data_IF_754665090150
#
_entry.id   IF_754665090150
#
_cell.length_a   1.000
_cell.length_b   1.000
_cell.length_c   1.000
_cell.angle_alpha   90.00
_cell.angle_beta   90.00
_cell.angle_gamma   90.00
#
_symmetry.space_group_name_H-M   'P 1'
#
loop_
_entity.id
_entity.type
_entity.pdbx_description
1 polymer ?
#
# COMPACT_ATOMS: atom_id res chain seq x y z
N UNK A 1 11.59 -33.70 -6.19
CA UNK A 1 11.69 -32.64 -5.57
C UNK A 1 10.69 -31.77 -5.72
N UNK A 2 9.70 -31.43 -4.88
CA UNK A 2 8.10 -30.53 -4.87
C UNK A 2 9.29 -29.15 -5.59
N UNK A 3 9.12 -28.59 -5.99
CA UNK A 3 9.13 -27.23 -6.34
C UNK A 3 9.01 -26.36 -5.14
N UNK A 4 9.73 -25.98 -4.51
CA UNK A 4 9.68 -24.92 -3.27
C UNK A 4 8.69 -23.81 -3.69
N UNK A 5 7.70 -23.63 -3.86
CA UNK A 5 6.78 -22.45 -3.95
C UNK A 5 7.27 -21.43 -2.91
N UNK A 6 7.83 -20.50 -3.46
CA UNK A 6 8.41 -19.15 -2.78
C UNK A 6 7.44 -18.36 -2.87
N UNK A 7 6.65 -17.86 -1.65
CA UNK A 7 5.19 -16.90 -1.79
C UNK A 7 6.03 -15.79 -2.23
N UNK A 8 4.89 -14.73 -2.50
CA UNK A 8 4.62 -13.73 -2.97
C UNK A 8 4.60 -12.53 -2.02
N UNK A 9 4.81 -11.35 -2.25
CA UNK A 9 4.26 -9.78 -1.61
C UNK A 9 3.69 -9.37 -2.85
N UNK A 10 2.35 -9.30 -2.84
CA UNK A 10 1.90 -8.42 -4.08
C UNK A 10 1.41 -7.19 -3.72
N UNK A 11 2.92 -6.24 -4.02
CA UNK A 11 2.09 -4.66 -3.28
C UNK A 11 1.44 -3.94 -4.38
N UNK A 12 0.63 -3.31 -3.83
CA UNK A 12 -0.45 -2.26 -4.43
C UNK A 12 -0.05 -1.11 -3.97
N UNK A 13 0.38 -0.11 -5.06
CA UNK A 13 0.61 1.47 -4.68
C UNK A 13 0.19 2.29 -5.95
N UNK A 14 0.29 3.04 -5.74
CA UNK A 14 0.20 4.57 -6.50
C UNK A 14 -0.98 5.81 -6.30
N UNK A 15 -0.58 6.99 -6.60
CA UNK A 15 -0.82 8.34 -6.43
C UNK A 15 -2.60 8.26 -5.88
N UNK A 16 -2.56 9.40 -4.48
CA UNK A 16 -3.69 9.44 -4.30
C UNK A 16 -4.75 9.75 -5.36
N UNK A 17 -6.22 9.35 -4.83
CA UNK A 17 -7.39 8.75 -5.44
C UNK A 17 -7.91 8.16 -7.11
N UNK A 18 -6.10 7.54 -7.03
CA UNK A 18 -5.87 6.07 -8.01
C UNK A 18 -6.85 5.05 -7.92
N UNK A 19 -7.58 4.87 -6.66
CA UNK A 19 -8.50 3.61 -6.59
C UNK A 19 -7.69 2.52 -5.68
N UNK A 20 -6.47 2.63 -5.80
CA UNK A 20 -6.18 1.42 -4.96
C UNK A 20 -6.46 0.52 -3.55
N UNK A 21 -7.45 1.43 -3.14
CA UNK A 21 -8.16 1.35 -1.87
C UNK A 21 -9.04 0.04 -2.72
N UNK A 22 -9.86 0.42 -3.76
CA UNK A 22 -10.94 -0.17 -4.02
C UNK A 22 -10.70 -1.53 -4.68
N UNK A 23 -9.54 -1.22 -5.20
CA UNK A 23 -8.57 -2.51 -5.93
C UNK A 23 -8.02 -3.78 -4.73
N UNK A 24 -7.42 -2.84 -3.98
CA UNK A 24 -7.22 -3.98 -2.54
C UNK A 24 -8.40 -4.85 -1.95
N UNK A 25 -9.70 -4.14 -1.83
CA UNK A 25 -10.73 -4.48 -1.13
C UNK A 25 -11.50 -5.66 -2.06
N UNK A 26 -10.95 -5.10 -3.22
CA UNK A 26 -11.78 -6.41 -4.55
C UNK A 26 -10.98 -7.72 -4.36
N UNK A 27 -9.73 -7.18 -4.93
CA UNK A 27 -8.64 -8.44 -5.06
C UNK A 27 -8.97 -9.26 -3.34
N UNK A 28 -9.06 -9.27 -2.43
CA UNK A 28 -8.78 -9.83 -1.67
C UNK A 28 -10.44 -10.69 -1.18
N UNK A 29 -11.94 -10.20 -2.31
CA UNK A 29 -12.87 -10.91 -2.22
C UNK A 29 -12.59 -12.26 -3.51
N UNK A 30 -11.41 -12.20 -4.11
CA UNK A 30 -11.02 -13.29 -5.38
C UNK A 30 -10.32 -14.40 -3.93
N UNK A 31 -10.68 -15.12 -3.83
CA UNK A 31 -10.51 -16.45 -3.18
C UNK A 31 -9.75 -17.41 -3.65
N UNK A 32 -9.94 -17.62 -5.14
CA UNK A 32 -9.01 -18.44 -5.84
C UNK A 32 -7.71 -17.86 -5.48
N UNK A 33 -7.51 -16.47 -5.51
CA UNK A 33 -5.65 -16.41 -5.42
C UNK A 33 -5.46 -16.67 -4.00
N UNK A 34 -5.82 -16.79 -3.13
CA UNK A 34 -5.48 -17.22 -1.70
C UNK A 34 -4.78 -16.76 -1.27
N UNK A 35 -4.54 -15.13 -1.14
CA UNK A 35 -4.02 -14.33 -0.61
C UNK A 35 -3.99 -13.62 0.69
N UNK A 36 -2.94 -13.62 1.72
CA UNK A 36 -3.30 -13.07 2.78
C UNK A 36 -2.77 -11.90 2.66
N UNK A 37 -3.02 -10.95 4.08
CA UNK A 37 -3.29 -9.63 4.10
C UNK A 37 -2.24 -9.32 4.93
N UNK A 38 -1.32 -8.57 4.20
CA UNK A 38 0.22 -7.74 4.85
C UNK A 38 -0.55 -6.82 5.38
N UNK A 39 -0.49 -5.86 7.10
CA UNK A 39 -1.08 -5.49 7.34
C UNK A 39 -0.27 -4.38 8.49
N UNK A 40 -0.08 -3.10 7.79
CA UNK A 40 0.93 -2.38 8.74
C UNK A 40 0.61 -1.65 10.11
N UNK A 41 1.43 -0.97 10.82
CA UNK A 41 1.40 -0.44 12.25
C UNK A 41 1.04 0.61 11.75
N UNK A 42 0.38 1.15 12.68
CA UNK A 42 0.02 3.07 13.24
C UNK A 42 -0.41 3.58 14.19
N UNK A 43 0.36 4.71 14.77
CA UNK A 43 0.03 5.04 15.89
C UNK A 43 -0.64 6.23 16.24
N UNK A 44 -1.15 6.56 14.76
CA UNK A 44 -2.40 7.07 14.37
C UNK A 44 -4.12 6.42 15.34
N UNK A 45 -4.82 7.52 16.23
CA UNK A 45 -5.92 6.82 16.24
C UNK A 45 -7.11 5.92 15.41
N UNK A 46 -7.64 5.20 15.71
CA UNK A 46 -8.61 4.09 15.01
C UNK A 46 -9.70 5.25 14.74
N UNK A 47 -10.14 5.01 12.84
CA UNK A 47 -11.23 6.30 13.35
C UNK A 47 -12.65 5.83 12.72
N UNK A 48 -13.73 6.41 12.88
CA UNK A 48 -15.08 5.69 12.99
C UNK A 48 -14.88 4.90 11.43
N UNK A 49 -15.32 3.40 11.73
CA UNK A 49 -15.47 2.86 10.21
C UNK A 49 -14.02 1.79 10.56
N UNK A 50 -13.21 1.66 11.28
CA UNK A 50 -11.80 1.42 10.70
C UNK A 50 -12.03 -0.09 11.99
N UNK A 51 -11.07 -1.04 11.67
CA UNK A 51 -11.42 -2.12 12.61
C UNK A 51 -9.68 -2.71 12.98
N UNK A 52 -9.56 -3.14 14.06
CA UNK A 52 -8.23 -3.52 14.57
C UNK A 52 -7.63 -4.51 13.35
N UNK A 53 -6.45 -4.80 12.87
CA UNK A 53 -6.02 -5.86 11.88
C UNK A 53 -6.59 -5.64 10.84
N UNK A 54 -7.80 -5.06 10.55
CA UNK A 54 -7.84 -5.42 9.28
C UNK A 54 -7.00 -3.77 8.03
N UNK A 55 -7.40 -2.54 8.52
CA UNK A 55 -6.98 -1.37 7.62
C UNK A 55 -5.36 -0.93 8.23
N UNK A 56 -4.91 -1.46 9.77
CA UNK A 56 -3.86 -1.23 10.39
C UNK A 56 -3.96 -2.27 11.87
N UNK A 57 -2.65 -2.24 12.28
CA UNK A 57 -2.15 -2.74 13.94
C UNK A 57 -2.52 -1.17 14.46
N UNK A 58 -3.29 -0.78 15.44
CA UNK A 58 -3.38 0.78 15.77
C UNK A 58 -2.30 0.63 17.13
N UNK A 59 -1.70 1.09 17.14
CA UNK A 59 -0.95 1.09 18.69
C UNK A 59 0.02 2.16 19.10
N UNK A 60 1.18 2.62 19.77
CA UNK A 60 1.92 3.59 19.81
C UNK A 60 3.17 3.67 19.72
N UNK A 61 3.63 4.84 20.15
CA UNK A 61 5.03 4.71 19.75
C UNK A 61 6.29 4.04 20.60
N UNK A 62 5.63 3.36 22.23
CA UNK A 62 6.24 2.43 22.65
C UNK A 62 6.80 1.51 22.25
N UNK A 63 5.58 1.15 21.83
CA UNK A 63 5.83 -0.36 20.48
C UNK A 63 6.59 -0.26 19.41
N UNK A 64 6.22 1.17 18.80
CA UNK A 64 7.49 1.23 17.45
C UNK A 64 9.20 0.96 18.19
N UNK A 65 9.01 2.22 19.60
CA UNK A 65 10.59 1.63 19.90
C UNK A 65 10.89 0.39 20.08
N UNK A 66 10.31 -0.75 20.69
CA UNK A 66 10.14 -2.07 21.00
C UNK A 66 10.26 -2.79 19.83
N UNK A 67 9.84 -2.27 18.74
CA UNK A 67 10.32 -2.96 17.66
C UNK A 67 11.49 -2.68 16.97
N UNK A 68 11.93 -1.65 16.78
CA UNK A 68 13.30 -1.02 16.64
C UNK A 68 14.60 -1.49 17.66
N UNK A 69 14.10 -1.78 19.09
CA UNK A 69 14.93 -2.28 20.10
C UNK A 69 15.26 -3.78 19.16
N UNK A 70 14.06 -4.60 19.34
CA UNK A 70 14.38 -5.82 18.44
C UNK A 70 14.17 -6.14 17.34
N UNK A 71 14.95 -5.00 16.28
CA UNK A 71 15.86 -4.78 15.12
C UNK A 71 14.38 -5.45 13.84
N UNK A 72 13.33 -5.58 14.20
CA UNK A 72 11.66 -5.82 13.39
C UNK A 72 11.31 -5.07 12.44
N UNK A 73 11.99 -3.63 12.59
CA UNK A 73 11.28 -2.44 11.54
C UNK A 73 11.76 -2.50 10.54
N UNK A 74 10.74 -2.91 9.51
CA UNK A 74 11.58 -2.74 8.11
C UNK A 74 11.41 -1.65 7.39
N UNK A 75 10.52 -1.12 7.90
CA UNK A 75 10.19 0.38 7.49
C UNK A 75 8.99 1.29 8.09
N UNK A 76 9.58 2.95 8.40
CA UNK A 76 8.85 3.75 9.37
C UNK A 76 8.48 4.92 8.71
N UNK A 77 7.88 5.63 8.62
CA UNK A 77 7.59 6.84 7.98
C UNK A 77 6.81 7.65 9.15
N UNK A 78 6.99 9.04 9.30
CA UNK A 78 6.16 9.41 10.27
C UNK A 78 5.58 10.80 9.81
N UNK A 79 4.87 11.64 9.91
CA UNK A 79 3.66 12.25 9.48
C UNK A 79 3.10 13.67 10.42
N UNK A 80 3.81 14.61 10.17
CA UNK A 80 3.76 16.08 11.16
C UNK A 80 2.43 16.42 11.30
N UNK A 81 1.18 16.20 12.24
CA UNK A 81 -0.19 16.78 12.15
C UNK A 81 -0.22 17.40 13.22
N UNK A 82 -1.56 18.15 12.84
CA UNK A 82 -2.32 18.75 14.02
C UNK A 82 -2.59 18.12 15.60
N UNK A 83 -2.50 17.17 15.62
CA UNK A 83 -2.64 16.23 16.52
C UNK A 83 -1.83 15.42 17.31
N UNK A 84 0.03 16.12 16.62
CA UNK A 84 1.31 15.08 16.92
C UNK A 84 1.86 14.42 15.69
N UNK A 85 2.81 13.67 16.05
CA UNK A 85 3.44 12.90 15.06
C UNK A 85 2.69 11.44 14.68
N UNK A 86 2.40 11.00 14.02
CA UNK A 86 1.91 9.94 13.57
C UNK A 86 2.59 9.12 12.62
N UNK A 87 3.53 7.56 13.06
CA UNK A 87 3.93 7.01 12.74
C UNK A 87 3.31 5.63 11.65
N UNK A 88 3.72 5.40 10.52
CA UNK A 88 2.87 4.45 9.92
C UNK A 88 4.88 3.24 9.88
N UNK A 89 4.46 2.23 9.72
CA UNK A 89 5.48 0.77 9.43
C UNK A 89 5.07 -0.09 9.49
N UNK A 90 6.14 -1.26 8.88
CA UNK A 90 6.04 -2.49 8.98
C UNK A 90 6.75 -3.25 10.05
N UNK A 91 6.65 -4.25 10.47
CA UNK A 91 7.81 -5.09 11.36
C UNK A 91 7.51 -6.70 10.45
N UNK A 92 8.83 -7.05 10.75
CA UNK A 92 8.88 -8.41 10.74
C UNK A 92 8.68 -9.09 12.34
N UNK A 93 7.39 -9.41 12.11
CA UNK A 93 6.41 -10.11 13.71
C UNK A 93 5.83 -11.29 13.52
N UNK A 94 6.15 -11.53 12.02
CA UNK A 94 5.66 -13.38 11.99
C UNK A 94 4.28 -13.04 11.15
N UNK A 95 4.11 -12.33 10.54
CA UNK A 95 2.73 -12.14 9.82
C UNK A 95 2.97 -12.45 8.79
N UNK A 96 4.63 -12.18 8.21
CA UNK A 96 4.50 -13.26 6.70
C UNK A 96 5.22 -14.08 6.43
N UNK A 97 4.95 -15.46 5.99
CA UNK A 97 5.90 -16.88 5.77
C UNK A 97 5.72 -16.83 4.40
N UNK A 98 6.21 -16.44 3.55
CA UNK A 98 6.73 -17.04 2.31
C UNK A 98 7.00 -18.60 1.81
N UNK A 99 7.24 -18.96 2.72
CA UNK A 99 7.32 -20.25 2.85
C UNK A 99 6.01 -21.82 2.59
N UNK A 100 5.26 -20.49 2.58
CA UNK A 100 3.74 -20.87 2.86
C UNK A 100 2.81 -20.69 2.37
N UNK A 101 2.61 -18.71 2.06
CA UNK A 101 1.67 -18.15 1.34
C UNK A 101 1.88 -17.20 0.54
N UNK A 102 0.68 -16.64 -0.39
CA UNK A 102 1.03 -15.22 -1.13
C UNK A 102 0.72 -14.17 -0.16
N UNK A 103 1.14 -12.79 -0.07
CA UNK A 103 0.48 -11.52 0.61
C UNK A 103 0.14 -10.83 -0.40
N UNK A 104 -0.67 -9.74 0.00
CA UNK A 104 -1.24 -8.91 -0.79
C UNK A 104 -0.90 -7.50 0.55
N UNK A 105 -0.24 -6.43 0.10
CA UNK A 105 0.09 -5.06 1.11
C UNK A 105 -0.20 -4.07 -0.16
N UNK A 106 -0.63 -2.54 0.52
CA UNK A 106 -0.70 -1.91 0.26
C UNK A 106 -0.32 -0.61 0.69
N UNK A 107 0.92 0.23 -0.04
CA UNK A 107 1.47 1.77 0.84
C UNK A 107 1.86 2.50 -0.39
N UNK A 108 2.52 3.18 -0.16
CA UNK A 108 3.73 4.38 -0.95
C UNK A 108 4.97 3.37 -1.87
N UNK A 109 5.48 4.07 -2.56
CA UNK A 109 6.66 3.71 -3.14
C UNK A 109 7.65 3.38 -2.54
N UNK A 110 7.88 4.62 -1.69
CA UNK A 110 8.82 4.27 -0.59
C UNK A 110 8.93 2.78 0.47
N UNK A 111 7.64 2.25 0.76
CA UNK A 111 8.01 0.98 1.52
C UNK A 111 8.16 0.26 0.47
N UNK A 112 7.37 0.13 -0.33
CA UNK A 112 7.98 -1.17 -1.83
C UNK A 112 9.11 -1.35 -1.87
N UNK A 113 9.98 0.07 -1.99
CA UNK A 113 11.20 -0.22 -2.08
C UNK A 113 12.15 -1.27 -0.76
N UNK A 114 11.92 -0.61 0.40
CA UNK A 114 12.68 -1.25 1.36
C UNK A 114 11.59 -2.42 2.12
N UNK A 115 10.28 -2.70 1.03
CA UNK A 115 9.82 -3.99 1.50
C UNK A 115 10.83 -5.06 0.54
N UNK A 116 11.21 -4.46 -0.82
CA UNK A 116 11.77 -5.37 -1.85
C UNK A 116 13.13 -5.57 -1.50
N UNK A 117 13.63 -4.69 -0.54
CA UNK A 117 15.09 -4.32 -0.12
C UNK A 117 15.54 -5.70 1.04
N UNK A 118 14.23 -5.79 1.88
CA UNK A 118 14.35 -6.39 2.60
C UNK A 118 13.69 -8.27 2.50
N UNK A 119 12.94 -8.35 1.67
CA UNK A 119 12.43 -9.68 1.73
C UNK A 119 12.85 -10.36 0.25
N UNK A 120 13.73 -9.56 -0.65
CA UNK A 120 14.28 -9.54 -2.01
C UNK A 120 13.96 -9.06 -2.72
N UNK A 121 14.42 -9.35 -3.90
CA UNK A 121 13.96 -8.66 -5.54
C UNK A 121 12.58 -9.44 -5.87
N UNK A 122 12.75 -11.29 -5.65
CA UNK A 122 11.76 -11.68 -6.68
C UNK A 122 11.17 -11.77 -5.37
N UNK A 123 11.09 -11.60 -4.27
CA UNK A 123 9.64 -11.97 -3.38
C UNK A 123 8.62 -11.31 -3.55
N UNK A 124 9.13 -9.83 -3.34
CA UNK A 124 8.11 -8.56 -3.74
C UNK A 124 7.82 -8.17 -4.99
N UNK A 125 6.70 -7.86 -5.62
CA UNK A 125 6.06 -7.80 -7.02
C UNK A 125 4.84 -6.71 -6.93
N UNK A 126 5.85 -5.44 -8.00
CA UNK A 126 4.94 -4.43 -7.48
C UNK A 126 3.49 -4.67 -8.53
N UNK A 127 2.20 -4.03 -7.81
CA UNK A 127 0.97 -3.61 -8.15
C UNK A 127 0.85 -2.25 -8.61
N UNK A 128 1.40 -1.58 -9.82
CA UNK A 128 1.38 0.10 -9.70
C UNK A 128 0.04 -0.04 -10.49
N UNK A 129 -0.50 1.11 -9.52
CA UNK A 129 -2.12 1.69 -9.97
C UNK A 129 -1.94 3.22 -10.89
N UNK A 130 -2.14 3.14 -11.37
CA UNK A 130 -1.90 4.73 -12.49
C UNK A 130 -3.14 5.05 -13.22
N UNK A 131 -3.34 6.37 -13.13
CA UNK A 131 -4.55 7.15 -13.20
C UNK A 131 -4.35 8.33 -13.91
N UNK A 132 -4.60 9.14 -14.89
CA UNK A 132 -4.42 10.10 -15.42
C UNK A 132 -4.55 11.60 -14.17
N UNK A 133 -3.93 12.17 -14.46
CA UNK A 133 -3.98 12.97 -12.92
C UNK A 133 -4.64 13.99 -13.13
N UNK A 134 -5.60 14.54 -14.59
CA UNK A 134 -6.75 15.65 -14.20
C UNK A 134 -8.10 14.27 -13.87
N UNK A 135 -8.30 13.03 -14.30
CA UNK A 135 -8.90 12.22 -13.55
C UNK A 135 -9.01 12.03 -11.99
N UNK A 136 -7.62 12.02 -11.78
CA UNK A 136 -7.19 11.66 -10.04
C UNK A 136 -7.68 12.90 -9.37
N UNK A 137 -7.59 14.28 -10.28
CA UNK A 137 -7.75 15.44 -9.26
C UNK A 137 -9.23 15.53 -9.38
N UNK A 138 -10.15 15.50 -10.29
CA UNK A 138 -11.86 15.03 -10.33
C UNK A 138 -11.96 14.55 -9.30
N UNK A 139 -11.92 13.04 -9.28
CA UNK A 139 -12.02 12.14 -8.41
C UNK A 139 -11.75 12.75 -6.61
N UNK A 140 -10.53 13.26 -6.53
CA UNK A 140 -10.11 14.05 -5.19
C UNK A 140 -10.85 14.88 -5.01
N UNK A 141 -11.22 16.15 -5.99
CA UNK A 141 -12.31 17.41 -5.96
C UNK A 141 -13.67 16.80 -5.22
N UNK A 142 -14.33 16.33 -5.88
CA UNK A 142 -15.46 15.19 -5.90
C UNK A 142 -15.55 14.55 -4.12
N UNK A 143 -14.48 13.99 -3.81
CA UNK A 143 -14.43 13.26 -2.46
C UNK A 143 -14.92 14.55 -1.84
N UNK A 144 -14.02 15.87 -1.41
CA UNK A 144 -13.52 16.82 -0.70
C UNK A 144 -14.80 17.33 -0.33
N UNK A 145 -15.36 17.29 -1.59
CA UNK A 145 -16.92 18.10 -1.34
C UNK A 145 -17.98 17.45 -0.98
N UNK A 146 -17.84 16.22 -0.80
CA UNK A 146 -18.75 15.61 -0.12
C UNK A 146 -18.82 15.55 1.38
N UNK A 147 -17.31 15.47 1.85
CA UNK A 147 -16.93 16.03 3.30
C UNK A 147 -18.10 17.02 4.14
N UNK A 148 -17.87 16.73 5.20
CA UNK A 148 -18.68 18.28 5.89
C UNK A 148 -17.94 19.22 5.76
N UNK A 149 -15.97 18.93 6.13
CA UNK A 149 -15.07 20.25 6.04
C UNK A 149 -14.39 19.75 5.36
N UNK A 150 -14.50 20.04 4.03
CA UNK A 150 -13.76 19.75 3.06
C UNK A 150 -12.39 20.93 3.26
N UNK A 151 -10.93 19.56 2.86
CA UNK A 151 -9.92 20.05 3.17
C UNK A 151 -8.71 20.00 1.97
N UNK A 152 -9.32 21.70 0.92
CA UNK A 152 -9.18 21.40 -0.40
C UNK A 152 -7.28 21.72 -0.73
N UNK A 153 -6.29 22.40 0.92
CA UNK A 153 -5.14 22.73 0.57
C UNK A 153 -4.42 21.19 0.72
N UNK A 154 -5.31 20.17 1.62
CA UNK A 154 -4.49 19.28 2.17
C UNK A 154 -4.44 18.25 0.91
N UNK A 155 -5.61 18.17 -0.01
CA UNK A 155 -5.72 17.40 -1.14
C UNK A 155 -4.89 17.71 -2.37
N UNK A 156 -4.45 19.20 -2.37
CA UNK A 156 -3.91 20.02 -3.06
C UNK A 156 -2.20 19.54 -2.48
N UNK A 157 -1.74 19.64 -1.80
CA UNK A 157 -0.50 19.05 -0.57
C UNK A 157 0.02 17.87 -1.27
N UNK A 158 -1.46 16.63 -1.04
CA UNK A 158 -1.01 15.39 -1.16
C UNK A 158 -0.78 14.83 -2.96
N UNK A 159 -1.55 16.14 -3.83
CA UNK A 159 -1.71 15.49 -5.10
C UNK A 159 0.16 15.82 -5.57
N UNK A 160 0.51 17.26 -5.31
CA UNK A 160 1.94 17.62 -5.41
C UNK A 160 3.02 16.80 -4.61
N UNK A 161 2.66 16.22 -3.45
CA UNK A 161 3.74 15.08 -3.17
C UNK A 161 3.83 13.85 -3.77
N UNK A 162 2.55 13.35 -4.07
CA UNK A 162 2.55 11.78 -4.85
C UNK A 162 3.36 12.62 -6.41
N UNK A 163 3.26 13.93 -6.94
CA UNK A 163 4.23 13.74 -7.91
C UNK A 163 5.26 13.70 -8.03
N UNK A 164 6.11 14.15 -7.05
CA UNK A 164 7.26 13.81 -6.23
C UNK A 164 7.77 12.53 -6.33
N UNK A 165 7.12 11.74 -5.49
CA UNK A 165 6.85 10.63 -5.08
C UNK A 165 7.41 9.57 -5.93
N UNK A 166 5.77 9.41 -7.06
CA UNK A 166 5.65 8.40 -8.29
C UNK A 166 5.77 9.49 -9.34
N UNK A 167 7.19 9.90 -9.20
CA UNK A 167 7.99 11.05 -10.64
C UNK A 167 8.50 9.39 -11.58
N UNK A 168 8.24 9.52 -12.65
CA UNK A 168 8.70 8.62 -14.51
C UNK A 168 10.06 8.08 -13.73
N UNK A 169 11.03 8.88 -12.93
CA UNK A 169 12.42 8.72 -13.13
C UNK A 169 12.26 7.50 -11.55
N UNK A 170 11.49 7.99 -10.36
CA UNK A 170 11.05 7.04 -9.55
C UNK A 170 10.66 5.68 -9.68
N UNK A 171 9.63 5.75 -10.34
CA UNK A 171 9.11 4.40 -10.71
C UNK A 171 9.89 3.43 -11.54
N UNK A 172 11.06 4.08 -12.88
CA UNK A 172 11.56 3.36 -13.45
C UNK A 172 12.50 2.80 -12.48
N UNK A 173 13.52 3.70 -11.26
CA UNK A 173 14.86 3.55 -10.66
C UNK A 173 14.09 2.18 -10.17
N UNK A 174 12.77 2.14 -9.49
CA UNK A 174 12.02 1.29 -8.45
C UNK A 174 11.93 -0.30 -9.20
N UNK A 175 12.10 -0.47 -10.51
CA UNK A 175 12.23 -1.40 -11.62
C UNK A 175 10.39 -2.02 -12.02
N UNK A 176 9.79 -0.41 -11.74
CA UNK A 176 8.34 -1.05 -12.46
C UNK A 176 8.14 -0.32 -13.57
N UNK A 177 8.08 -1.97 -14.55
CA UNK A 177 7.63 -1.49 -15.89
C UNK A 177 6.47 -1.54 -16.18
N UNK A 178 5.53 -2.70 -15.21
CA UNK A 178 3.95 -2.86 -15.47
C UNK A 178 3.06 -2.11 -14.70
N UNK A 179 2.27 -1.45 -15.68
CA UNK A 179 1.28 -0.06 -14.87
C UNK A 179 0.10 -0.81 -15.09
N UNK A 180 -0.88 -0.81 -14.51
CA UNK A 180 -2.21 -1.00 -14.12
C UNK A 180 -3.31 0.25 -14.25
N UNK A 181 -4.23 0.31 -15.54
CA UNK A 181 -4.81 1.49 -15.58
C UNK A 181 -6.06 1.59 -15.17
N UNK A 182 -6.60 2.60 -14.07
CA UNK A 182 -7.77 2.19 -13.62
C UNK A 182 -8.46 2.83 -14.44
N UNK A 183 -9.02 2.25 -15.39
CA UNK A 183 -10.05 3.62 -15.81
C UNK A 183 -11.06 3.33 -15.70
N UNK A 184 -11.59 1.60 -15.66
CA UNK A 184 -12.72 0.88 -15.34
C UNK A 184 -12.21 -0.02 -14.35
N UNK A 185 -12.99 0.27 -12.92
CA UNK A 185 -12.39 -0.59 -11.58
C UNK A 185 -12.29 -2.73 -12.02
N UNK A 186 -13.69 -2.82 -12.83
CA UNK A 186 -13.31 -4.47 -12.65
C UNK A 186 -12.31 -4.80 -14.00
N UNK A 187 -12.21 -4.04 -15.17
CA UNK A 187 -10.86 -4.78 -16.34
C UNK A 187 -9.77 -4.41 -15.66
N UNK A 188 -9.35 -3.10 -14.63
CA UNK A 188 -7.97 -2.94 -13.51
C UNK A 188 -8.00 -4.22 -12.64
N UNK A 189 -9.14 -4.73 -11.96
CA UNK A 189 -8.99 -5.98 -11.31
C UNK A 189 -8.75 -7.11 -11.88
N UNK A 190 -9.62 -7.34 -12.90
CA UNK A 190 -9.25 -8.55 -13.73
C UNK A 190 -7.68 -8.48 -14.27
N UNK A 191 -7.02 -8.04 -14.82
CA UNK A 191 -5.81 -7.68 -15.38
C UNK A 191 -4.96 -7.95 -14.15
N UNK A 192 -4.91 -7.17 -12.81
CA UNK A 192 -4.19 -7.81 -12.04
C UNK A 192 -4.36 -9.09 -11.44
N UNK A 193 -5.68 -9.68 -11.54
CA UNK A 193 -5.83 -10.87 -10.99
C UNK A 193 -5.01 -11.68 -11.80
N UNK A 194 -5.08 -11.54 -13.59
CA UNK A 194 -4.50 -12.57 -14.29
C UNK A 194 -2.91 -11.92 -14.41
N UNK A 195 -2.43 -10.71 -14.02
CA UNK A 195 -0.92 -10.78 -13.77
C UNK A 195 -0.55 -11.71 -12.00
N UNK A 196 -1.29 -11.97 -11.14
CA UNK A 196 -0.98 -12.54 -9.99
C UNK A 196 -1.09 -13.98 -10.14
N UNK A 197 -1.83 -14.68 -10.98
CA UNK A 197 -2.05 -16.22 -11.37
C UNK A 197 -0.26 -16.49 -11.93
N UNK A 198 0.24 -15.51 -13.02
CA UNK A 198 1.39 -15.87 -13.44
C UNK A 198 2.74 -15.88 -13.03
N UNK A 199 3.19 -15.08 -11.96
CA UNK A 199 3.80 -14.83 -11.24
C UNK A 199 3.93 -16.05 -10.04
#
# INVERSE_FOLDING_TARGET
MPWNHMGKIFYIMGKSASGKDHIYARLMQHTELNLKKMVLYTTRPIRDGEEEGKQYFFTDEEKLKEFRRKGCVIEARSYSTMHGIWYYFTADDGQVDLAQDDYLGIGTLESYLKLKNYYGEDAVRPVYIEVEDGERLTRALNREKEQEKPKYEEMCRRFLADQAEFSEENILKAGIWKRFQNVELADCVEEIVGYIKTQ
#
